data_IF_872666897500
#
_entry.id   IF_872666897500
#
_cell.length_a   1.000
_cell.length_b   1.000
_cell.length_c   1.000
_cell.angle_alpha   90.00
_cell.angle_beta   90.00
_cell.angle_gamma   90.00
#
_symmetry.space_group_name_H-M   'P 1'
#
loop_
_entity.id
_entity.type
_entity.pdbx_description
1 polymer ?
#
# COMPACT_ATOMS: atom_id res chain seq x y z
N UNK A 1 -15.21 28.90 22.01
CA UNK A 1 -15.87 29.24 20.14
C UNK A 1 -14.40 27.83 19.63
N UNK A 2 -14.90 27.22 19.04
CA UNK A 2 -13.63 26.47 18.45
C UNK A 2 -13.55 27.12 17.28
N UNK A 3 -12.10 27.71 17.14
CA UNK A 3 -11.99 28.07 15.47
C UNK A 3 -11.62 27.02 14.84
N UNK A 4 -12.67 26.67 14.09
CA UNK A 4 -12.85 25.86 12.44
C UNK A 4 -11.20 25.60 11.70
N UNK A 5 -10.66 24.68 11.61
CA UNK A 5 -9.25 25.13 11.10
C UNK A 5 -9.77 25.07 9.16
N UNK A 6 -9.04 25.88 8.77
CA UNK A 6 -9.44 26.44 7.75
C UNK A 6 -8.24 25.99 6.78
N UNK A 7 -8.56 25.23 5.87
CA UNK A 7 -7.72 24.18 5.43
C UNK A 7 -7.77 25.43 4.27
N UNK A 8 -6.28 25.46 3.56
CA UNK A 8 -6.27 26.10 1.95
C UNK A 8 -6.61 25.62 0.94
N UNK A 9 -7.37 25.64 0.23
CA UNK A 9 -7.80 25.24 -1.50
C UNK A 9 -6.71 25.34 -2.00
N UNK A 10 -5.72 24.73 -2.32
CA UNK A 10 -4.86 24.31 -3.50
C UNK A 10 -5.82 24.71 -4.61
N UNK A 11 -5.69 25.63 -5.84
CA UNK A 11 -6.30 26.03 -6.83
C UNK A 11 -5.94 24.69 -7.80
N UNK A 12 -6.40 23.58 -8.09
CA UNK A 12 -6.17 22.93 -8.92
C UNK A 12 -6.76 23.24 -10.81
N UNK A 13 -5.76 23.83 -11.33
CA UNK A 13 -6.17 24.03 -12.87
C UNK A 13 -6.23 22.74 -13.75
N UNK A 14 -7.69 23.05 -13.96
CA UNK A 14 -8.45 22.20 -14.78
C UNK A 14 -7.52 22.03 -16.40
N UNK A 15 -7.12 20.96 -16.50
CA UNK A 15 -6.38 20.87 -17.94
C UNK A 15 -7.84 19.84 -19.06
N UNK A 16 -8.35 20.19 -19.69
CA UNK A 16 -9.27 20.40 -20.44
C UNK A 16 -8.47 18.92 -21.39
N UNK A 17 -8.33 17.81 -21.50
CA UNK A 17 -8.12 16.81 -23.00
C UNK A 17 -8.71 16.48 -23.67
N UNK A 18 -8.78 16.46 -25.39
CA UNK A 18 -9.60 16.18 -25.95
C UNK A 18 -10.03 14.44 -25.90
N UNK A 19 -10.84 14.01 -26.31
CA UNK A 19 -11.07 12.15 -26.70
C UNK A 19 -10.73 12.03 -27.81
N UNK A 20 -10.02 11.36 -28.33
CA UNK A 20 -10.24 10.75 -29.61
C UNK A 20 -10.60 9.05 -29.36
N UNK A 21 -11.57 8.70 -30.66
CA UNK A 21 -12.07 7.56 -30.38
C UNK A 21 -11.66 6.30 -30.80
N UNK A 22 -11.99 5.37 -30.44
CA UNK A 22 -11.96 4.30 -30.01
C UNK A 22 -11.44 3.23 -31.67
N UNK A 23 -10.76 2.45 -31.62
CA UNK A 23 -10.55 1.43 -32.81
C UNK A 23 -11.08 0.03 -31.74
N UNK A 24 -11.84 -0.46 -32.46
CA UNK A 24 -12.38 -1.90 -31.63
C UNK A 24 -11.03 -3.02 -32.34
N UNK A 25 -10.35 -3.47 -31.78
CA UNK A 25 -9.38 -4.75 -32.21
C UNK A 25 -9.71 -5.75 -31.11
N UNK A 26 -10.55 -7.29 -32.13
CA UNK A 26 -11.04 -8.44 -31.39
C UNK A 26 -9.63 -9.00 -30.78
N UNK A 27 -9.38 -8.87 -29.26
CA UNK A 27 -8.95 -9.71 -28.06
C UNK A 27 -9.49 -11.43 -28.59
N UNK A 28 -8.62 -12.01 -29.16
CA UNK A 28 -8.83 -13.75 -28.80
C UNK A 28 -7.57 -13.90 -27.69
N UNK A 29 -8.55 -15.14 -27.25
CA UNK A 29 -7.70 -14.92 -25.88
C UNK A 29 -7.31 -16.59 -25.83
N UNK A 30 -6.08 -16.58 -26.42
CA UNK A 30 -5.23 -17.70 -26.45
C UNK A 30 -3.93 -17.25 -25.18
N UNK A 31 -4.51 -17.64 -24.03
CA UNK A 31 -3.96 -17.74 -22.96
C UNK A 31 -2.84 -18.34 -23.21
N UNK A 32 -1.88 -17.85 -23.62
CA UNK A 32 -0.20 -19.42 -23.90
C UNK A 32 0.32 -19.13 -22.14
N UNK A 33 0.92 -20.57 -21.58
CA UNK A 33 1.40 -20.62 -20.65
C UNK A 33 2.80 -20.30 -20.08
N UNK A 34 2.90 -19.86 -21.14
CA UNK A 34 4.98 -19.76 -21.41
C UNK A 34 5.32 -17.92 -21.69
N UNK A 35 4.29 -17.26 -21.41
CA UNK A 35 4.78 -15.42 -21.60
C UNK A 35 4.77 -15.45 -19.73
N UNK A 36 6.28 -14.59 -20.09
CA UNK A 36 6.13 -13.90 -18.66
C UNK A 36 5.35 -13.23 -18.24
N UNK A 37 4.86 -13.04 -16.87
CA UNK A 37 3.94 -12.62 -16.63
C UNK A 37 4.10 -10.65 -16.55
N UNK A 38 3.64 -10.25 -17.67
CA UNK A 38 4.24 -8.32 -17.98
C UNK A 38 2.89 -8.10 -17.10
N UNK A 39 3.67 -6.88 -16.22
CA UNK A 39 2.52 -5.90 -16.39
C UNK A 39 3.30 -4.60 -16.27
N UNK A 40 2.94 -3.28 -15.82
CA UNK A 40 3.50 -2.10 -16.07
C UNK A 40 4.35 -1.14 -14.86
N UNK A 41 3.66 -1.33 -13.79
CA UNK A 41 4.34 -0.77 -12.46
C UNK A 41 3.72 -1.55 -11.27
N UNK A 42 3.84 -0.77 -10.17
CA UNK A 42 3.72 -1.42 -9.07
C UNK A 42 3.22 -0.29 -8.08
N UNK A 43 1.95 -0.93 -6.98
CA UNK A 43 1.21 -0.13 -5.99
C UNK A 43 1.86 -0.67 -5.04
N UNK A 44 2.02 -0.20 -4.29
CA UNK A 44 2.82 -0.09 -2.80
C UNK A 44 1.90 0.48 -1.78
N UNK A 45 1.01 -0.19 -1.03
CA UNK A 45 -0.06 -0.29 -0.62
C UNK A 45 0.69 -0.48 0.76
N UNK A 46 0.32 0.83 1.91
CA UNK A 46 0.71 1.11 3.40
C UNK A 46 -0.52 1.20 4.06
N UNK A 47 -0.64 0.36 5.15
CA UNK A 47 -1.50 0.64 6.35
C UNK A 47 -1.59 1.28 7.46
N UNK A 48 -2.88 2.04 7.90
CA UNK A 48 -1.97 2.79 9.15
C UNK A 48 -2.78 1.97 10.28
N UNK A 49 -2.27 1.52 10.83
CA UNK A 49 -2.61 0.10 11.87
C UNK A 49 -3.62 0.69 12.79
N UNK A 50 -3.37 2.40 13.23
CA UNK A 50 -4.27 2.38 14.24
C UNK A 50 -5.42 2.51 14.32
N UNK A 51 -5.59 3.05 12.59
CA UNK A 51 -7.33 3.32 12.24
C UNK A 51 -7.91 1.46 11.67
N UNK A 52 -6.69 1.14 11.69
CA UNK A 52 -7.48 -0.60 11.20
C UNK A 52 -7.69 -1.29 12.63
N UNK A 53 -7.27 -0.81 13.59
CA UNK A 53 -7.17 -1.52 14.48
C UNK A 53 -8.65 -0.66 16.25
N UNK A 54 -8.66 0.37 15.18
CA UNK A 54 -10.24 0.83 16.09
C UNK A 54 -11.38 -0.48 15.99
N UNK A 55 -11.32 -0.46 17.54
CA UNK A 55 -12.70 -1.10 18.09
C UNK A 55 -12.47 -2.83 17.85
N UNK A 56 -10.94 -3.28 17.55
CA UNK A 56 -10.84 -4.77 16.74
C UNK A 56 -9.86 -4.99 18.42
N UNK A 57 -9.50 -4.62 19.08
CA UNK A 57 -8.47 -4.62 20.50
C UNK A 57 -8.42 -5.66 20.72
N UNK A 58 -9.99 -6.20 21.22
CA UNK A 58 -10.48 -7.78 21.62
C UNK A 58 -10.57 -9.24 20.85
N UNK A 59 -10.35 -8.13 19.74
CA UNK A 59 -10.40 -9.64 18.29
C UNK A 59 -9.68 -9.92 17.80
N UNK A 60 -8.33 -8.80 17.68
CA UNK A 60 -7.11 -8.76 16.94
C UNK A 60 -6.17 -8.64 17.84
N UNK A 61 -5.32 -10.15 18.32
CA UNK A 61 -3.88 -9.77 19.22
C UNK A 61 -3.10 -8.73 18.77
N UNK A 62 -2.67 -8.34 17.87
CA UNK A 62 -1.70 -7.45 17.55
C UNK A 62 -2.03 -6.38 17.25
N UNK A 63 -3.61 -5.77 17.76
CA UNK A 63 -3.92 -4.56 17.96
C UNK A 63 -4.57 -4.30 19.74
N UNK A 64 -4.37 -5.43 20.46
CA UNK A 64 -3.97 -5.47 21.85
C UNK A 64 -3.00 -5.39 22.26
N UNK A 65 -2.01 -5.52 21.67
CA UNK A 65 -0.41 -4.74 22.34
C UNK A 65 0.53 -4.38 21.00
N UNK A 66 0.32 -3.19 20.32
CA UNK A 66 0.97 -2.56 19.34
C UNK A 66 2.00 -2.46 19.48
N UNK A 67 3.30 -2.43 18.70
CA UNK A 67 5.02 -2.09 18.71
C UNK A 67 4.72 -0.10 18.94
N UNK A 68 5.72 -0.45 19.38
CA UNK A 68 6.46 1.44 18.71
C UNK A 68 6.33 1.62 17.37
N UNK A 69 6.55 1.07 16.89
CA UNK A 69 7.49 1.02 15.63
C UNK A 69 5.62 1.96 14.60
N UNK A 70 4.46 0.91 14.74
CA UNK A 70 3.04 0.88 14.23
C UNK A 70 2.34 2.18 14.91
N UNK A 71 2.56 2.91 15.63
CA UNK A 71 2.25 4.02 16.54
C UNK A 71 2.51 5.33 16.04
N UNK A 72 3.81 5.44 15.03
CA UNK A 72 3.85 6.24 14.11
C UNK A 72 4.41 6.25 12.72
N UNK A 73 4.26 4.80 12.32
CA UNK A 73 4.46 4.43 10.87
C UNK A 73 3.65 3.65 10.38
N UNK A 74 3.44 3.93 8.98
CA UNK A 74 2.63 2.96 8.30
C UNK A 74 3.45 1.71 8.25
N UNK A 75 2.71 0.23 8.00
CA UNK A 75 3.20 -0.82 7.70
C UNK A 75 3.07 -1.48 6.11
N UNK A 76 3.46 -2.30 5.87
CA UNK A 76 2.77 -2.83 4.70
C UNK A 76 1.48 -3.64 4.13
N UNK A 77 1.15 -3.10 3.31
CA UNK A 77 -0.20 -4.27 3.50
C UNK A 77 0.50 -5.16 1.76
N UNK A 78 0.95 -4.54 1.01
CA UNK A 78 1.45 -5.29 0.03
C UNK A 78 2.05 -4.20 -1.31
N UNK A 79 2.68 -5.21 -2.13
CA UNK A 79 3.33 -4.64 -3.46
C UNK A 79 2.43 -5.27 -4.53
N UNK A 80 1.71 -4.58 -5.20
CA UNK A 80 1.02 -5.16 -6.20
C UNK A 80 0.99 -4.82 -7.10
N UNK A 81 1.41 -5.62 -8.53
CA UNK A 81 1.72 -5.35 -9.74
C UNK A 81 0.23 -4.81 -10.85
N UNK A 82 0.42 -4.17 -11.74
CA UNK A 82 -1.04 -3.27 -12.01
C UNK A 82 -0.90 -2.76 -13.79
N UNK A 83 -1.37 -2.62 -14.17
CA UNK A 83 -1.54 -2.26 -15.65
C UNK A 83 -1.95 -1.19 -15.81
N UNK A 84 -1.22 -0.10 -16.78
CA UNK A 84 -1.84 1.13 -17.00
C UNK A 84 -3.37 1.25 -17.52
N UNK A 85 -3.71 0.27 -18.46
CA UNK A 85 -4.96 0.16 -18.33
C UNK A 85 -6.04 0.03 -17.63
N UNK A 86 -5.83 0.35 -15.99
CA UNK A 86 -6.47 0.08 -15.03
C UNK A 86 -6.92 -1.51 -14.42
N UNK A 87 -6.31 -2.79 -14.52
CA UNK A 87 -6.09 -3.76 -14.38
C UNK A 87 -5.30 -4.65 -13.71
N UNK A 88 -5.57 -5.34 -13.16
CA UNK A 88 -3.93 -6.09 -12.39
C UNK A 88 -4.15 -7.67 -12.32
N UNK A 89 -3.00 -8.35 -12.87
CA UNK A 89 -2.83 -9.24 -12.74
C UNK A 89 -2.75 -9.96 -11.36
N UNK A 90 -3.22 -11.37 -11.43
CA UNK A 90 -3.85 -11.97 -9.80
C UNK A 90 -3.79 -13.25 -10.05
N UNK A 91 -3.07 -14.18 -9.02
CA UNK A 91 -2.90 -15.51 -8.88
C UNK A 91 -2.77 -16.73 -10.24
N UNK A 92 -1.66 -15.78 -10.57
CA UNK A 92 -0.70 -16.11 -11.50
C UNK A 92 0.14 -16.79 -11.64
N UNK A 93 0.32 -17.75 -10.36
CA UNK A 93 1.13 -19.41 -10.83
C UNK A 93 0.25 -20.02 -9.43
N UNK A 94 0.58 -20.94 -8.97
CA UNK A 94 0.59 -22.36 -8.20
C UNK A 94 1.72 -22.45 -7.13
N UNK A 95 2.82 -21.15 -7.28
CA UNK A 95 4.01 -22.08 -6.58
C UNK A 95 3.77 -22.22 -4.60
N UNK A 96 3.94 -22.78 -4.01
CA UNK A 96 3.57 -22.98 -2.80
C UNK A 96 4.53 -22.07 -2.05
N UNK A 97 4.11 -21.30 -0.81
CA UNK A 97 4.27 -20.42 -0.41
C UNK A 97 5.17 -20.89 0.60
N UNK A 98 6.58 -20.33 0.48
CA UNK A 98 7.81 -20.54 2.01
C UNK A 98 7.77 -19.63 2.99
N UNK A 99 7.04 -19.40 3.78
CA UNK A 99 7.11 -18.93 5.44
C UNK A 99 8.78 -18.68 5.44
N UNK A 100 9.19 -19.90 5.61
CA UNK A 100 10.17 -20.05 6.71
C UNK A 100 11.78 -19.64 5.75
N UNK A 101 11.32 -20.06 4.53
CA UNK A 101 12.51 -19.19 3.78
C UNK A 101 12.43 -17.42 3.40
N UNK A 102 11.40 -17.05 3.27
CA UNK A 102 11.13 -15.43 3.66
C UNK A 102 11.47 -15.20 5.40
N UNK A 103 11.38 -15.56 6.01
CA UNK A 103 11.44 -15.38 7.42
C UNK A 103 12.73 -15.34 7.90
N UNK A 104 13.59 -16.53 7.23
CA UNK A 104 14.94 -16.47 7.33
C UNK A 104 15.99 -15.22 6.57
N UNK A 105 15.53 -15.30 5.16
CA UNK A 105 16.16 -14.45 4.58
C UNK A 105 16.22 -12.96 4.88
N UNK A 106 15.01 -12.47 5.13
CA UNK A 106 14.18 -10.97 5.17
C UNK A 106 14.63 -10.48 7.17
N UNK A 107 14.48 -11.68 7.39
CA UNK A 107 14.36 -11.63 9.20
C UNK A 107 13.06 -11.35 10.29
N UNK A 108 12.97 -12.64 10.55
CA UNK A 108 11.50 -12.76 11.13
C UNK A 108 11.29 -11.40 12.15
N UNK A 109 11.65 -10.56 12.86
CA UNK A 109 11.52 -9.46 13.74
C UNK A 109 11.46 -8.18 12.71
N UNK A 110 12.08 -8.19 11.23
CA UNK A 110 11.37 -7.26 10.78
C UNK A 110 10.26 -7.28 9.81
N UNK A 111 9.74 -8.31 9.69
CA UNK A 111 8.60 -8.94 8.96
C UNK A 111 7.58 -8.30 10.24
N UNK A 112 7.67 -8.71 11.31
CA UNK A 112 6.42 -8.55 12.14
C UNK A 112 6.41 -7.05 12.56
N UNK A 113 7.54 -6.44 12.86
CA UNK A 113 7.44 -4.69 12.30
C UNK A 113 6.86 -4.40 11.37
N UNK A 114 7.48 -4.12 9.77
CA UNK A 114 6.99 -3.51 9.23
C UNK A 114 6.13 -4.44 7.98
N UNK A 115 5.26 -5.46 8.46
CA UNK A 115 4.62 -6.23 7.89
C UNK A 115 3.53 -7.40 8.19
N UNK A 116 3.26 -6.54 9.39
CA UNK A 116 2.56 -8.12 10.33
C UNK A 116 1.24 -7.69 9.95
N UNK A 117 0.77 -9.43 10.30
CA UNK A 117 -0.66 -10.12 10.62
C UNK A 117 -1.17 -9.32 12.28
N UNK A 118 -1.93 -8.51 12.20
CA UNK A 118 -2.34 -8.15 13.34
C UNK A 118 -3.66 -8.95 14.01
N UNK A 119 -4.09 -9.75 13.05
CA UNK A 119 -5.22 -10.54 13.25
C UNK A 119 -5.07 -11.74 14.18
N UNK A 120 -3.90 -12.41 14.20
CA UNK A 120 -2.86 -13.43 14.32
C UNK A 120 -1.81 -13.08 15.37
N UNK A 121 -1.67 -14.59 16.39
CA UNK A 121 -0.68 -14.23 17.35
C UNK A 121 0.39 -14.92 16.62
N UNK A 122 1.62 -14.14 17.07
CA UNK A 122 3.05 -14.29 16.73
C UNK A 122 3.55 -15.41 16.42
N UNK A 123 3.45 -16.44 17.43
CA UNK A 123 3.29 -17.94 17.81
C UNK A 123 2.43 -19.15 16.99
N UNK A 124 1.48 -18.22 16.17
CA UNK A 124 0.29 -18.85 15.08
C UNK A 124 0.68 -19.49 13.58
N UNK A 125 1.28 -20.87 13.44
CA UNK A 125 0.67 -20.85 11.78
C UNK A 125 -0.08 -20.17 11.06
N UNK A 126 -1.20 -19.09 11.86
CA UNK A 126 -1.77 -18.43 11.14
C UNK A 126 -0.96 -17.22 10.96
N UNK A 127 0.02 -16.98 11.11
CA UNK A 127 0.34 -15.44 10.94
C UNK A 127 0.57 -15.22 9.91
N UNK A 128 1.91 -16.19 9.13
CA UNK A 128 2.24 -16.33 7.85
C UNK A 128 0.95 -16.35 6.94
N UNK A 129 -0.31 -16.73 6.97
CA UNK A 129 -1.46 -16.22 5.87
C UNK A 129 -1.64 -15.02 5.51
N UNK A 130 -1.22 -14.13 6.04
CA UNK A 130 -0.88 -12.45 5.57
C UNK A 130 -0.66 -12.63 4.33
N UNK A 131 1.07 -12.75 4.52
CA UNK A 131 1.59 -13.34 3.54
C UNK A 131 2.00 -14.20 2.41
N UNK A 132 1.27 -15.24 2.92
CA UNK A 132 0.79 -16.06 1.92
C UNK A 132 -0.19 -15.97 0.70
N UNK A 133 -1.13 -14.60 1.51
CA UNK A 133 -2.47 -13.89 0.31
C UNK A 133 -1.86 -13.37 -0.39
N UNK A 134 -0.92 -12.05 0.02
CA UNK A 134 -0.23 -11.26 -0.53
C UNK A 134 0.61 -12.09 -1.73
N UNK A 135 1.42 -12.75 -1.26
CA UNK A 135 2.41 -13.41 -2.23
C UNK A 135 1.23 -14.18 -3.42
N UNK A 136 0.39 -14.84 -3.15
CA UNK A 136 -0.76 -16.08 -3.81
C UNK A 136 -1.22 -15.02 -4.86
N UNK A 137 -1.88 -13.76 -4.51
CA UNK A 137 -2.98 -12.69 -5.48
C UNK A 137 -1.42 -11.72 -5.82
N UNK A 138 -0.41 -11.15 -5.52
CA UNK A 138 -0.13 -10.47 -6.16
C UNK A 138 1.57 -10.59 -6.46
N UNK A 139 2.17 -11.46 -5.52
CA UNK A 139 3.59 -11.46 -5.44
C UNK A 139 3.83 -12.40 -6.81
N UNK A 140 3.11 -13.72 -6.90
CA UNK A 140 3.26 -14.47 -8.12
C UNK A 140 2.80 -13.70 -9.39
N UNK A 141 2.12 -13.04 -9.54
CA UNK A 141 2.21 -11.82 -10.56
C UNK A 141 3.71 -10.75 -10.80
N UNK A 142 4.37 -11.04 -9.98
CA UNK A 142 5.53 -10.45 -10.18
C UNK A 142 7.00 -10.67 -10.87
N UNK A 143 6.76 -11.76 -11.56
CA UNK A 143 7.82 -12.60 -12.12
C UNK A 143 9.28 -13.10 -11.15
N UNK A 144 8.96 -12.33 -9.83
CA UNK A 144 9.81 -12.68 -8.72
C UNK A 144 9.68 -13.45 -8.38
N UNK A 145 11.38 -14.39 -7.54
CA UNK A 145 10.89 -15.24 -6.47
C UNK A 145 10.37 -14.60 -5.00
N UNK A 146 9.81 -15.35 -4.30
CA UNK A 146 9.40 -14.97 -2.85
C UNK A 146 10.26 -13.96 -2.09
N UNK A 147 11.62 -14.79 -2.05
CA UNK A 147 12.61 -13.57 -1.17
C UNK A 147 12.88 -12.36 -1.88
N UNK A 148 12.89 -12.79 -3.35
CA UNK A 148 13.25 -11.01 -4.23
C UNK A 148 12.17 -10.44 -3.62
N UNK A 149 10.36 -10.87 -4.22
CA UNK A 149 9.25 -9.71 -4.00
C UNK A 149 9.10 -9.36 -2.14
N UNK A 150 9.43 -10.28 -1.26
CA UNK A 150 9.47 -9.66 -0.13
C UNK A 150 10.71 -8.67 0.27
N UNK A 151 11.72 -9.34 0.02
CA UNK A 151 12.96 -8.14 0.64
C UNK A 151 13.08 -6.73 -0.20
N UNK A 152 12.54 -6.93 -1.55
CA UNK A 152 12.53 -5.66 -2.09
C UNK A 152 11.35 -5.02 -1.88
N UNK A 153 10.05 -5.23 -0.91
CA UNK A 153 9.35 -4.24 -1.01
C UNK A 153 9.47 -3.72 0.64
N UNK A 154 10.07 -4.89 1.36
CA UNK A 154 10.61 -4.27 2.91
C UNK A 154 11.95 -2.96 2.54
N UNK A 155 12.89 -3.07 1.65
CA UNK A 155 13.51 -1.98 1.46
C UNK A 155 12.86 -0.95 1.02
N UNK A 156 11.88 -1.03 0.49
CA UNK A 156 11.42 0.37 0.26
C UNK A 156 10.88 1.25 1.56
N UNK A 157 10.24 0.65 2.37
CA UNK A 157 9.99 0.93 3.81
C UNK A 157 10.69 1.53 4.52
N UNK A 158 12.15 0.66 4.48
CA UNK A 158 13.07 0.33 5.40
C UNK A 158 14.59 1.38 5.53
N UNK A 159 14.76 1.25 3.94
CA UNK A 159 15.69 2.27 3.88
C UNK A 159 15.61 4.04 3.40
N UNK A 160 14.13 3.87 3.79
CA UNK A 160 14.07 5.18 3.44
C UNK A 160 13.56 5.84 2.25
N UNK A 161 13.17 4.96 1.05
CA UNK A 161 12.72 5.33 -0.15
C UNK A 161 10.79 5.23 -0.02
N UNK A 162 10.15 5.10 0.62
CA UNK A 162 8.73 5.35 1.02
C UNK A 162 8.90 5.28 2.45
N UNK A 163 9.51 5.36 3.62
CA UNK A 163 8.94 5.27 5.02
C UNK A 163 8.09 6.51 5.06
N UNK A 164 7.37 6.68 6.36
CA UNK A 164 6.28 7.47 6.97
C UNK A 164 6.65 8.77 6.97
N UNK A 165 5.87 9.70 6.20
CA UNK A 165 6.73 11.30 5.99
C UNK A 165 6.43 11.87 7.33
N UNK A 166 7.81 12.53 7.89
CA UNK A 166 7.35 13.28 9.23
C UNK A 166 6.48 13.58 9.36
N UNK A 167 5.47 14.62 8.36
CA UNK A 167 4.10 15.41 9.03
C UNK A 167 3.22 14.32 9.63
N UNK A 168 3.29 12.90 8.88
CA UNK A 168 2.13 12.04 9.78
C UNK A 168 2.74 11.94 11.01
N UNK A 169 3.55 11.66 11.06
CA UNK A 169 4.82 11.37 12.78
C UNK A 169 4.44 12.37 13.55
N UNK A 170 4.70 13.39 13.15
CA UNK A 170 4.30 14.65 13.85
C UNK A 170 2.61 15.08 14.36
N UNK A 171 1.89 14.52 13.61
CA UNK A 171 0.58 14.73 13.59
C UNK A 171 -0.55 13.69 13.88
N UNK A 172 -0.07 12.67 14.44
CA UNK A 172 -0.30 11.45 15.31
C UNK A 172 -1.41 11.90 16.11
N UNK A 173 -2.92 11.53 16.19
CA UNK A 173 -4.12 12.11 17.21
C UNK A 173 -4.86 13.53 16.63
N UNK A 174 -4.47 14.28 15.59
CA UNK A 174 -4.59 15.39 15.60
C UNK A 174 -5.12 15.04 13.83
N UNK A 175 -6.30 15.99 13.68
CA UNK A 175 -7.04 16.05 12.37
C UNK A 175 -6.03 17.66 11.67
N UNK A 176 -5.31 17.35 10.30
CA UNK A 176 -5.04 17.73 9.22
C UNK A 176 -5.46 17.96 8.16
N UNK A 177 -5.17 18.89 7.49
CA UNK A 177 -5.48 19.26 6.32
C UNK A 177 -5.27 18.34 5.02
N UNK A 178 -5.80 18.33 4.16
CA UNK A 178 -5.76 16.93 3.36
C UNK A 178 -5.47 17.41 1.92
N UNK A 179 -5.10 18.35 1.82
CA UNK A 179 -3.62 19.06 1.02
C UNK A 179 -2.40 18.74 1.89
N UNK A 180 -2.13 19.23 2.73
CA UNK A 180 -1.19 19.47 3.64
C UNK A 180 -0.66 18.13 4.02
N UNK A 181 -1.44 17.18 4.24
CA UNK A 181 -1.07 15.48 4.41
C UNK A 181 -0.63 15.01 2.88
N UNK A 182 -1.28 15.31 1.46
CA UNK A 182 -0.95 14.97 0.53
C UNK A 182 0.08 15.31 0.07
N UNK A 183 0.94 16.61 0.16
CA UNK A 183 1.49 17.47 -0.16
C UNK A 183 3.12 16.83 0.74
N UNK A 184 2.85 16.20 1.97
CA UNK A 184 4.42 15.99 2.66
C UNK A 184 4.55 14.07 1.93
N UNK A 185 3.52 13.62 0.96
CA UNK A 185 3.79 12.64 0.09
C UNK A 185 5.33 12.55 -1.02
N UNK A 186 5.21 14.39 -1.23
CA UNK A 186 5.81 15.23 -2.53
C UNK A 186 5.56 14.36 -3.85
N UNK A 187 4.54 13.50 -4.27
CA UNK A 187 4.01 12.66 -4.91
C UNK A 187 2.61 12.82 -5.13
N UNK A 188 1.99 12.65 -6.03
CA UNK A 188 0.09 12.19 -6.31
C UNK A 188 0.39 10.75 -5.36
N UNK A 189 -0.45 10.31 -4.59
CA UNK A 189 -0.53 9.27 -3.88
C UNK A 189 -2.42 8.89 -3.40
N UNK A 190 -2.60 7.66 -3.75
CA UNK A 190 -3.88 7.83 -3.26
C UNK A 190 -4.22 7.32 -1.25
N UNK A 191 -5.08 8.48 -1.17
CA UNK A 191 -5.22 8.18 0.40
C UNK A 191 -6.45 7.75 0.67
N UNK A 192 -6.31 6.27 1.75
CA UNK A 192 -7.74 5.95 1.79
C UNK A 192 -7.97 6.36 3.66
N UNK A 193 -9.34 6.62 3.34
CA UNK A 193 -10.05 6.82 4.95
C UNK A 193 -10.89 6.31 5.08
N UNK A 194 -10.89 5.95 6.44
CA UNK A 194 -12.29 4.77 7.22
C UNK A 194 -13.01 6.04 7.81
N UNK A 195 -14.12 5.23 7.96
CA UNK A 195 -14.84 6.10 9.54
C UNK A 195 -15.03 7.80 9.25
N UNK A 196 -15.40 8.11 8.13
CA UNK A 196 -15.19 9.29 7.43
C UNK A 196 -13.80 10.09 6.89
N UNK A 197 -13.24 10.15 7.64
CA UNK A 197 -12.14 11.41 7.95
C UNK A 197 -10.76 10.59 8.50
N UNK A 198 -10.91 9.62 8.45
CA UNK A 198 -9.60 8.62 9.43
C UNK A 198 -8.91 8.15 8.31
N UNK A 199 -7.62 8.81 8.57
CA UNK A 199 -6.28 7.90 7.40
C UNK A 199 -6.26 6.68 8.31
N UNK A 200 -6.33 5.81 6.90
CA UNK A 200 -6.39 3.94 7.17
C UNK A 200 -5.74 3.32 6.56
N UNK A 201 -5.57 4.10 4.97
CA UNK A 201 -3.71 3.40 4.20
C UNK A 201 -3.43 4.94 3.24
N UNK A 202 -2.38 4.56 2.29
CA UNK A 202 -1.41 5.01 1.28
C UNK A 202 -1.09 4.09 0.13
N UNK A 203 -1.25 4.63 -0.71
CA UNK A 203 -0.89 3.78 -1.77
C UNK A 203 -0.16 4.98 -2.85
N UNK A 204 1.31 4.18 -3.46
CA UNK A 204 2.03 4.81 -3.66
C UNK A 204 2.85 3.91 -4.92
N UNK A 205 3.35 4.66 -5.99
CA UNK A 205 3.29 3.87 -7.27
C UNK A 205 4.46 4.16 -7.45
N UNK A 206 5.21 3.08 -8.40
CA UNK A 206 6.61 2.40 -8.52
C UNK A 206 6.90 1.89 -10.03
N UNK A 207 8.14 2.36 -10.20
CA UNK A 207 8.40 2.02 -11.84
C UNK A 207 9.24 0.14 -11.31
N UNK A 208 9.44 -0.56 -12.35
CA UNK A 208 10.22 -1.84 -11.90
C UNK A 208 11.93 -1.37 -13.11
N UNK A 209 13.06 -2.44 -12.93
CA UNK A 209 13.64 -2.38 -13.86
C UNK A 209 13.13 -3.58 -14.38
N UNK A 210 14.36 -4.23 -15.51
CA UNK A 210 14.57 -5.03 -16.39
C UNK A 210 14.23 -6.68 -15.66
N UNK A 211 14.48 -6.65 -14.42
CA UNK A 211 14.16 -7.85 -13.74
C UNK A 211 13.02 -7.75 -12.83
N UNK A 212 11.81 -6.65 -12.69
CA UNK A 212 10.98 -6.55 -12.02
C UNK A 212 11.13 -6.29 -10.53
N UNK A 213 12.42 -5.71 -10.57
CA UNK A 213 12.35 -5.19 -8.84
C UNK A 213 11.49 -3.56 -8.74
N UNK A 214 10.97 -3.39 -7.65
CA UNK A 214 10.74 -2.08 -7.61
C UNK A 214 11.93 -1.00 -7.45
N UNK A 215 11.86 0.22 -8.72
CA UNK A 215 12.95 1.38 -8.29
C UNK A 215 12.47 2.28 -7.84
N UNK A 216 11.93 3.10 -8.57
CA UNK A 216 11.80 4.75 -8.50
C UNK A 216 10.05 5.44 -8.44
N UNK A 217 9.79 5.64 -6.88
CA UNK A 217 8.85 5.95 -7.15
C UNK A 217 8.28 7.40 -8.04
N UNK A 218 7.04 7.11 -8.74
CA UNK A 218 6.33 8.30 -9.63
C UNK A 218 4.99 8.51 -9.03
N UNK A 219 4.40 9.36 -9.58
CA UNK A 219 3.01 10.27 -8.91
C UNK A 219 2.14 9.17 -9.89
N UNK A 220 1.27 8.54 -8.66
CA UNK A 220 0.30 7.24 -9.54
C UNK A 220 -0.62 7.48 -10.63
N UNK A 221 -0.92 7.34 -11.64
CA UNK A 221 -2.05 7.68 -12.57
C UNK A 221 -3.33 7.39 -12.01
N UNK A 222 -4.29 8.41 -13.00
CA UNK A 222 -5.82 8.71 -12.36
C UNK A 222 -6.08 7.72 -11.92
N UNK A 223 -5.95 6.58 -12.72
CA UNK A 223 -7.17 5.37 -12.59
C UNK A 223 -6.54 4.79 -11.04
N UNK A 224 -5.68 4.83 -10.61
CA UNK A 224 -5.41 4.76 -9.17
C UNK A 224 -5.80 5.37 -8.25
N UNK A 225 -5.53 7.12 -8.69
CA UNK A 225 -5.72 7.78 -7.78
C UNK A 225 -7.31 7.71 -7.49
N UNK A 226 -8.40 7.47 -8.78
CA UNK A 226 -10.09 6.67 -8.13
C UNK A 226 -9.85 6.46 -7.46
N UNK A 227 -9.25 5.55 -6.77
CA UNK A 227 -9.16 4.89 -5.56
C UNK A 227 -8.98 5.34 -4.40
N UNK A 228 -9.01 7.08 -4.26
CA UNK A 228 -8.79 7.80 -3.09
C UNK A 228 -10.12 7.53 -2.15
N UNK A 229 -10.10 7.78 -1.23
CA UNK A 229 -11.40 7.90 0.04
C UNK A 229 -11.38 8.65 0.47
N UNK A 230 -10.66 9.85 0.83
CA UNK A 230 -10.00 10.85 1.61
C UNK A 230 -10.59 12.63 0.83
N UNK A 231 -12.03 12.58 0.72
CA UNK A 231 -12.91 13.65 0.30
C UNK A 231 -13.25 14.70 1.19
N UNK A 232 -12.73 14.58 2.07
CA UNK A 232 -13.51 15.66 3.03
C UNK A 232 -11.81 16.59 2.84
N UNK A 233 -11.92 18.41 3.02
CA UNK A 233 -10.95 18.88 3.26
C UNK A 233 -9.78 18.62 4.85
N UNK A 234 -10.39 18.21 5.95
CA UNK A 234 -9.35 17.11 6.80
C UNK A 234 -9.45 16.03 6.69
N UNK A 235 -8.13 15.27 6.88
CA UNK A 235 -7.79 14.33 7.63
C UNK A 235 -7.53 14.45 9.13
N UNK A 236 -8.30 13.20 9.93
CA UNK A 236 -7.49 12.60 10.98
C UNK A 236 -6.52 11.60 11.04
N UNK A 237 -5.53 11.83 11.58
CA UNK A 237 -4.66 10.58 11.84
C UNK A 237 -4.68 9.80 13.19
N UNK A 238 -5.33 9.04 13.31
CA UNK A 238 -5.59 7.97 14.79
C UNK A 238 -4.84 7.75 15.06
N UNK A 239 -4.36 7.68 16.53
CA UNK A 239 -3.34 7.62 17.28
C UNK A 239 -4.70 6.18 17.66
N UNK A 240 -3.35 4.85 18.30
CA UNK A 240 -4.00 3.46 18.48
C UNK A 240 -4.25 3.69 20.13
N UNK A 241 -5.82 3.22 19.98
CA UNK A 241 -6.39 3.62 22.01
C UNK A 241 -5.90 3.11 23.15
#
# INVERSE_FOLDING_TARGET
MASMMRCRLAALGLALGAVDALSTQVFNPLWRQDAPVEFDFYVLAQSWLPEFCRGKELEYPGCAAPLDYWRTHFTLHGLWPEFEEGKFPHFCDTTPFDAARIEDAVGLPTLLEVWPNVKANESSPKYARFWEHEWKRHGTCSGLDQVAYFASTVDLVRNGSDSTPTFVQENVNKTVCADELRAAFNMSVVLKCDHGHALAEVYTCWKKDAQHLPTTRFGCPDHILDADTCTHDTVWIPAFP
#
